data_IF_133697090394
#
_entry.id   IF_133697090394
#
_cell.length_a   1.000
_cell.length_b   1.000
_cell.length_c   1.000
_cell.angle_alpha   90.00
_cell.angle_beta   90.00
_cell.angle_gamma   90.00
#
_symmetry.space_group_name_H-M   'P 1'
#
loop_
_entity.id
_entity.type
_entity.pdbx_description
1 polymer ?
#
# COMPACT_ATOMS: atom_id res chain seq x y z
N UNK A 1 12.02 25.94 -19.57
CA UNK A 1 10.63 26.24 -20.19
C UNK A 1 10.58 25.65 -21.67
N UNK A 2 9.38 24.49 -22.08
CA UNK A 2 9.54 24.22 -23.23
C UNK A 2 9.18 25.17 -24.09
N UNK A 3 9.70 25.61 -25.40
CA UNK A 3 9.77 26.88 -26.35
C UNK A 3 9.53 26.20 -27.31
N UNK A 4 8.62 26.16 -28.31
CA UNK A 4 7.81 25.46 -29.60
C UNK A 4 7.69 26.86 -30.41
N UNK A 5 9.00 26.19 -31.56
CA UNK A 5 8.90 27.94 -32.60
C UNK A 5 8.09 27.13 -33.87
N UNK A 6 7.04 28.26 -33.64
CA UNK A 6 6.83 28.04 -35.39
C UNK A 6 6.63 28.93 -36.33
N UNK A 7 7.41 27.86 -37.61
CA UNK A 7 7.99 28.78 -39.11
C UNK A 7 6.61 28.67 -39.60
N UNK A 8 6.77 29.85 -39.99
CA UNK A 8 5.77 30.70 -41.06
C UNK A 8 5.49 31.96 -41.17
N UNK A 9 4.70 32.79 -42.18
CA UNK A 9 4.83 34.42 -41.98
C UNK A 9 4.08 35.35 -40.50
N UNK A 10 3.38 34.19 -39.72
CA UNK A 10 3.14 34.48 -38.55
C UNK A 10 3.71 33.80 -37.89
N UNK A 11 5.12 33.12 -37.70
CA UNK A 11 5.93 32.39 -36.73
C UNK A 11 6.26 33.17 -35.80
N UNK A 12 6.26 32.43 -34.50
CA UNK A 12 6.55 32.87 -32.83
C UNK A 12 6.90 32.05 -32.29
N UNK A 13 7.16 32.20 -31.13
CA UNK A 13 7.01 31.14 -30.40
C UNK A 13 5.96 30.75 -29.46
N UNK A 14 5.64 29.62 -28.88
CA UNK A 14 4.87 29.16 -28.24
C UNK A 14 5.10 28.07 -27.06
N UNK A 15 4.33 28.42 -25.71
CA UNK A 15 4.92 27.51 -24.44
C UNK A 15 4.33 26.20 -25.09
N UNK A 16 5.31 25.02 -25.35
CA UNK A 16 4.76 23.92 -25.25
C UNK A 16 4.04 23.22 -24.23
N UNK A 17 2.85 22.19 -24.37
CA UNK A 17 2.57 21.75 -23.46
C UNK A 17 3.39 20.52 -22.67
N UNK A 18 3.84 20.89 -21.59
CA UNK A 18 4.54 20.22 -20.43
C UNK A 18 4.48 20.46 -19.28
N UNK A 19 4.02 20.26 -18.39
CA UNK A 19 3.59 20.22 -16.87
C UNK A 19 5.35 19.91 -16.55
N UNK A 20 6.19 21.59 -16.44
CA UNK A 20 7.11 21.59 -15.91
C UNK A 20 6.68 22.28 -15.17
N UNK A 21 6.62 21.56 -13.63
CA UNK A 21 6.74 22.81 -12.22
C UNK A 21 7.71 23.66 -12.38
N UNK A 22 7.28 24.93 -11.76
CA UNK A 22 8.25 26.00 -11.76
C UNK A 22 9.30 25.90 -10.36
N UNK A 23 10.78 25.87 -10.86
CA UNK A 23 11.41 25.82 -9.64
C UNK A 23 10.89 25.87 -8.74
N UNK A 24 10.75 24.55 -7.78
CA UNK A 24 10.60 24.55 -6.31
C UNK A 24 11.89 24.97 -5.63
N UNK A 25 11.71 26.05 -4.71
CA UNK A 25 13.02 26.08 -4.27
C UNK A 25 12.59 25.21 -2.20
N UNK A 26 13.76 24.32 -2.24
CA UNK A 26 13.03 24.04 -0.89
C UNK A 26 14.31 24.24 0.29
N UNK A 27 13.95 24.86 1.48
CA UNK A 27 15.00 24.52 2.49
C UNK A 27 16.11 23.33 2.62
N UNK A 28 17.00 22.73 2.96
CA UNK A 28 17.45 21.69 3.64
C UNK A 28 16.99 20.69 4.44
N UNK A 29 16.01 21.53 5.33
CA UNK A 29 15.23 20.68 6.32
C UNK A 29 13.89 20.17 5.20
N UNK A 30 13.59 20.89 4.92
CA UNK A 30 12.11 20.74 4.19
C UNK A 30 12.67 19.19 2.85
N UNK A 31 13.48 19.34 2.29
CA UNK A 31 13.79 18.16 1.39
C UNK A 31 14.32 16.80 2.18
N UNK A 32 15.57 17.04 3.21
CA UNK A 32 15.37 16.05 4.06
C UNK A 32 14.20 15.18 4.51
N UNK A 33 13.13 16.33 4.75
CA UNK A 33 11.89 15.67 5.44
C UNK A 33 10.93 15.08 4.32
N UNK A 34 11.09 15.08 3.33
CA UNK A 34 10.43 14.91 2.04
C UNK A 34 10.94 13.63 1.67
N UNK A 35 12.40 13.07 1.60
CA UNK A 35 13.32 12.21 1.41
C UNK A 35 12.94 11.44 2.42
N UNK A 36 12.63 11.76 3.65
CA UNK A 36 12.79 10.42 4.98
C UNK A 36 11.16 10.06 4.65
N UNK A 37 10.05 11.23 4.00
CA UNK A 37 8.91 10.45 4.36
C UNK A 37 8.39 9.62 3.35
N UNK A 38 9.28 9.53 1.99
CA UNK A 38 9.50 8.57 1.36
C UNK A 38 10.09 7.21 1.51
N UNK A 39 11.20 7.34 2.09
CA UNK A 39 11.77 6.28 2.45
C UNK A 39 10.96 5.44 3.40
N UNK A 40 10.51 5.87 4.53
CA UNK A 40 9.44 5.50 5.47
C UNK A 40 8.40 4.61 4.87
N UNK A 41 7.81 5.11 3.81
CA UNK A 41 6.32 4.97 3.31
C UNK A 41 6.68 4.16 2.20
N UNK A 42 7.61 4.03 1.36
CA UNK A 42 7.85 3.23 0.31
C UNK A 42 9.46 2.28 -0.13
N UNK A 43 8.68 1.72 0.00
CA UNK A 43 10.29 0.83 -0.14
C UNK A 43 10.85 0.43 -1.24
N UNK A 44 9.79 0.76 -2.43
CA UNK A 44 10.70 0.85 -3.88
C UNK A 44 11.30 1.92 -4.50
N UNK A 45 10.81 3.16 -3.61
CA UNK A 45 12.24 4.05 -3.75
C UNK A 45 13.20 3.77 -4.58
N UNK A 46 14.01 2.66 -3.92
CA UNK A 46 15.50 2.19 -4.66
C UNK A 46 15.48 1.80 -6.11
N UNK A 47 14.46 1.10 -7.01
CA UNK A 47 14.34 0.64 -8.26
C UNK A 47 14.34 2.14 -9.33
N UNK A 48 15.03 2.19 -9.87
CA UNK A 48 15.79 3.31 -10.63
C UNK A 48 15.05 3.84 -11.87
N UNK A 49 13.86 2.73 -11.91
CA UNK A 49 13.10 3.15 -13.32
C UNK A 49 11.81 3.47 -12.63
N UNK A 50 11.45 3.66 -11.55
CA UNK A 50 10.41 3.39 -10.74
C UNK A 50 10.55 5.72 -10.99
N UNK A 51 9.13 6.54 -10.80
CA UNK A 51 8.74 7.76 -10.94
C UNK A 51 9.67 8.27 -9.97
N UNK A 52 9.12 8.03 -8.76
CA UNK A 52 9.93 8.52 -7.00
C UNK A 52 10.81 8.30 -6.93
N UNK A 53 12.04 7.28 -7.51
CA UNK A 53 12.94 7.06 -7.20
C UNK A 53 13.44 8.20 -8.57
N UNK A 54 13.10 8.53 -9.32
CA UNK A 54 13.80 9.56 -10.18
C UNK A 54 13.29 10.53 -9.51
N UNK A 55 12.44 11.03 -9.04
CA UNK A 55 12.31 12.46 -8.39
C UNK A 55 13.36 12.41 -6.89
N UNK A 56 13.53 11.58 -6.08
CA UNK A 56 14.25 11.39 -5.07
C UNK A 56 15.67 11.12 -5.72
N UNK A 57 16.12 11.41 -6.31
CA UNK A 57 17.29 11.32 -6.64
C UNK A 57 17.62 12.74 -7.13
N UNK A 58 16.54 13.39 -7.96
CA UNK A 58 16.98 14.72 -8.29
C UNK A 58 16.84 15.91 -6.79
N UNK A 59 16.04 15.21 -5.95
CA UNK A 59 15.91 16.02 -4.70
C UNK A 59 17.58 16.01 -4.14
N UNK A 60 17.87 14.61 -3.61
CA UNK A 60 19.16 14.46 -3.43
C UNK A 60 20.23 15.24 -3.91
N UNK A 61 20.36 15.67 -5.23
CA UNK A 61 21.10 15.95 -6.22
C UNK A 61 21.55 17.29 -5.89
N UNK A 62 20.26 17.75 -5.54
CA UNK A 62 20.68 19.27 -5.23
C UNK A 62 20.43 19.83 -4.31
N UNK A 63 20.74 18.88 -3.09
CA UNK A 63 20.79 18.71 -1.16
C UNK A 63 22.63 19.09 -1.19
N UNK A 64 22.63 20.23 -0.16
CA UNK A 64 23.88 20.81 0.05
C UNK A 64 24.83 19.42 0.65
N UNK A 65 25.97 18.98 0.42
CA UNK A 65 26.72 17.77 0.65
C UNK A 65 26.86 17.09 2.19
N UNK A 66 26.29 18.32 3.09
CA UNK A 66 25.89 17.51 4.64
C UNK A 66 25.01 17.11 4.62
N UNK A 67 23.80 17.97 3.77
CA UNK A 67 22.31 17.02 4.04
C UNK A 67 22.30 15.37 3.08
N UNK A 68 23.38 15.22 1.72
CA UNK A 68 23.24 14.72 1.07
C UNK A 68 24.10 12.99 1.64
N UNK A 69 24.65 13.39 2.31
CA UNK A 69 25.65 12.12 2.97
C UNK A 69 24.71 11.23 3.65
N UNK A 70 23.81 11.72 4.81
CA UNK A 70 22.92 11.11 5.65
C UNK A 70 22.13 10.49 5.12
N UNK A 71 21.73 10.98 3.31
CA UNK A 71 20.28 10.21 3.11
C UNK A 71 21.27 9.25 1.94
N UNK A 72 22.32 9.30 1.58
CA UNK A 72 22.61 8.21 0.91
C UNK A 72 23.11 6.99 1.76
N UNK A 73 23.83 7.31 2.81
CA UNK A 73 23.88 6.44 4.39
C UNK A 73 22.62 5.10 4.58
N UNK A 74 21.58 5.80 4.20
CA UNK A 74 20.04 5.68 4.61
C UNK A 74 19.66 5.06 3.52
N UNK A 75 19.73 5.29 2.34
CA UNK A 75 19.54 4.40 1.17
C UNK A 75 20.01 3.16 1.23
N UNK A 76 21.15 3.00 1.72
CA UNK A 76 22.54 1.72 1.48
C UNK A 76 22.39 0.99 2.64
N UNK A 77 21.54 1.86 3.84
CA UNK A 77 21.58 0.65 4.98
C UNK A 77 19.79 0.40 5.02
N UNK A 78 18.94 0.52 4.35
CA UNK A 78 18.11 0.32 4.19
C UNK A 78 18.11 -0.62 3.15
N UNK A 79 17.91 -1.69 4.20
CA UNK A 79 18.08 -3.31 3.11
C UNK A 79 16.43 -3.91 2.75
N UNK A 80 16.70 -4.03 1.75
CA UNK A 80 15.14 -4.88 1.13
C UNK A 80 14.88 -6.05 1.64
N UNK A 81 13.79 -5.86 2.56
CA UNK A 81 12.80 -6.86 2.94
C UNK A 81 12.05 -7.42 1.38
N UNK A 82 12.38 -8.55 0.91
CA UNK A 82 11.84 -8.42 -0.22
C UNK A 82 10.27 -9.31 -0.28
N UNK A 83 9.60 -9.46 1.40
CA UNK A 83 8.51 -9.21 1.52
C UNK A 83 7.55 -8.30 1.74
N UNK A 84 8.59 -7.10 1.86
CA UNK A 84 7.77 -5.72 2.20
C UNK A 84 7.67 -4.95 0.64
N UNK A 85 7.86 -5.73 -0.27
CA UNK A 85 7.94 -5.28 -1.46
C UNK A 85 6.51 -5.02 -2.00
N UNK A 86 5.65 -4.37 -1.58
CA UNK A 86 3.79 -4.54 -1.73
C UNK A 86 3.93 -3.38 -2.76
N UNK A 87 3.11 -4.01 -3.48
CA UNK A 87 3.32 -3.64 -5.11
C UNK A 87 2.43 -1.94 -4.60
N UNK A 88 3.43 -1.01 -5.18
CA UNK A 88 3.31 0.26 -5.62
C UNK A 88 2.03 0.61 -6.75
N UNK A 89 0.69 1.15 -5.76
CA UNK A 89 -0.68 1.78 -6.98
C UNK A 89 0.28 2.43 -8.34
N UNK A 90 -0.16 2.55 -9.30
CA UNK A 90 -0.13 3.67 -10.39
C UNK A 90 -0.78 5.08 -10.04
N UNK A 91 0.48 5.19 -10.06
CA UNK A 91 0.05 6.97 -9.76
C UNK A 91 -1.33 7.31 -10.49
N UNK A 92 -1.45 7.22 -11.46
CA UNK A 92 -2.27 7.70 -12.06
C UNK A 92 -3.58 7.27 -12.21
N UNK A 93 -3.45 5.88 -11.63
CA UNK A 93 -4.94 5.20 -11.09
C UNK A 93 -5.43 5.57 -9.81
N UNK A 94 -4.00 6.40 -8.92
CA UNK A 94 -4.62 6.33 -7.43
C UNK A 94 -5.28 8.22 -7.86
N UNK A 95 -4.67 8.83 -8.62
CA UNK A 95 -5.19 10.38 -8.80
C UNK A 95 -6.87 10.15 -9.19
N UNK A 96 -6.31 9.30 -10.09
CA UNK A 96 -8.43 9.36 -10.89
C UNK A 96 -9.05 8.75 -9.93
N UNK A 97 -8.43 7.86 -9.03
CA UNK A 97 -9.58 7.48 -7.85
C UNK A 97 -9.72 8.32 -6.79
N UNK A 98 -8.93 9.24 -6.42
CA UNK A 98 -8.86 10.54 -5.36
C UNK A 98 -9.78 11.65 -5.77
N UNK A 99 -9.44 11.63 -7.20
CA UNK A 99 -10.60 12.79 -7.79
C UNK A 99 -12.10 12.12 -7.84
N UNK A 100 -12.38 11.34 -8.02
CA UNK A 100 -13.44 10.74 -8.68
C UNK A 100 -14.32 10.58 -6.81
N UNK A 101 -13.23 10.34 -5.50
CA UNK A 101 -13.66 10.62 -4.40
C UNK A 101 -14.13 11.54 -4.04
N UNK A 102 -13.11 13.00 -4.47
CA UNK A 102 -13.96 14.61 -4.33
C UNK A 102 -15.15 14.80 -4.69
N UNK A 103 -15.13 14.39 -6.20
CA UNK A 103 -16.10 14.88 -6.97
C UNK A 103 -17.49 13.93 -7.36
N UNK A 104 -17.46 13.11 -6.39
CA UNK A 104 -18.67 12.32 -6.16
C UNK A 104 -18.93 11.29 -7.54
N UNK A 105 -18.26 10.98 -8.01
CA UNK A 105 -18.15 10.25 -9.30
C UNK A 105 -18.05 8.66 -9.07
N UNK A 106 -19.08 7.95 -9.80
CA UNK A 106 -18.67 6.27 -10.07
C UNK A 106 -18.06 6.23 -11.02
N UNK A 107 -17.11 4.71 -10.73
CA UNK A 107 -15.60 4.27 -11.23
C UNK A 107 -16.42 2.93 -11.60
N UNK A 108 -16.18 3.31 -13.18
CA UNK A 108 -15.75 1.47 -13.62
C UNK A 108 -14.12 1.15 -13.20
N UNK A 109 -14.09 0.08 -12.54
CA UNK A 109 -12.77 -0.11 -12.50
C UNK A 109 -12.49 -1.78 -12.70
N UNK A 110 -11.36 -2.45 -13.22
CA UNK A 110 -10.70 -3.57 -14.10
C UNK A 110 -9.96 -4.09 -12.51
N UNK A 111 -10.40 -4.94 -12.05
CA UNK A 111 -9.45 -5.29 -10.44
C UNK A 111 -8.95 -7.07 -10.81
N UNK A 112 -8.04 -7.05 -10.65
CA UNK A 112 -7.17 -8.33 -10.07
C UNK A 112 -7.62 -8.85 -8.87
N UNK A 113 -8.33 -10.00 -8.61
CA UNK A 113 -8.61 -10.85 -7.36
C UNK A 113 -7.52 -11.55 -7.56
N UNK A 114 -8.69 -13.06 -7.86
CA UNK A 114 -7.59 -14.37 -7.91
C UNK A 114 -7.37 -14.63 -9.67
N UNK A 115 -8.55 -13.95 -10.84
CA UNK A 115 -7.78 -14.21 -11.78
C UNK A 115 -6.57 -13.36 -12.20
N UNK A 116 -5.69 -13.37 -13.71
CA UNK A 116 -4.77 -12.33 -13.58
C UNK A 116 -5.43 -11.05 -14.49
N UNK A 117 -6.25 -11.65 -15.26
CA UNK A 117 -7.37 -10.94 -16.21
C UNK A 117 -8.01 -9.90 -15.51
N UNK A 118 -7.98 -10.28 -14.04
CA UNK A 118 -8.88 -9.17 -13.82
C UNK A 118 -10.17 -9.04 -14.06
N UNK A 119 -11.34 -8.46 -13.04
CA UNK A 119 -12.89 -8.32 -12.88
C UNK A 119 -13.71 -6.88 -13.35
N UNK A 120 -14.55 -6.97 -13.80
CA UNK A 120 -14.67 -5.43 -14.26
C UNK A 120 -15.72 -5.07 -12.73
N UNK A 121 -15.79 -4.16 -11.97
CA UNK A 121 -16.63 -3.80 -10.93
C UNK A 121 -17.32 -2.36 -11.00
N UNK A 122 -18.17 -2.03 -10.78
CA UNK A 122 -18.97 -0.94 -10.76
C UNK A 122 -18.74 -0.34 -9.21
N UNK A 123 -18.22 0.99 -9.39
CA UNK A 123 -18.07 1.16 -7.27
C UNK A 123 -18.55 2.89 -7.17
N UNK A 124 -19.09 2.81 -6.25
CA UNK A 124 -18.78 4.43 -5.71
C UNK A 124 -18.09 4.62 -4.87
N UNK A 125 -16.99 4.90 -5.29
CA UNK A 125 -15.80 5.54 -4.49
C UNK A 125 -16.19 6.70 -3.12
N UNK A 126 -15.65 5.98 -1.82
CA UNK A 126 -15.67 6.81 -0.91
C UNK A 126 -14.68 7.43 -0.09
N UNK A 127 -13.46 6.88 0.27
CA UNK A 127 -12.06 7.57 0.25
C UNK A 127 -11.58 6.68 -0.03
N UNK A 128 -10.05 7.04 0.01
CA UNK A 128 -8.71 6.56 0.04
C UNK A 128 -8.03 6.35 1.06
N UNK A 129 -8.07 5.51 1.73
CA UNK A 129 -6.89 5.20 2.80
C UNK A 129 -5.65 4.77 3.10
N UNK A 130 -4.82 4.85 3.19
CA UNK A 130 -3.46 4.47 3.42
C UNK A 130 -3.02 3.55 5.14
N UNK A 131 -2.57 2.88 4.87
CA UNK A 131 -2.60 1.91 5.70
C UNK A 131 -2.13 0.79 5.93
N UNK A 132 -0.89 0.71 7.04
CA UNK A 132 0.28 -0.74 6.91
C UNK A 132 1.11 -0.63 5.70
N UNK A 133 1.40 0.85 5.07
CA UNK A 133 2.07 1.41 3.95
C UNK A 133 1.32 0.61 2.58
N UNK A 134 0.41 0.73 2.18
CA UNK A 134 -0.92 -0.22 1.44
C UNK A 134 -1.72 0.95 1.36
N UNK A 135 -2.35 1.12 0.21
CA UNK A 135 -3.54 1.69 -0.41
C UNK A 135 -4.86 1.71 -0.62
N UNK A 136 -6.22 1.56 -0.08
CA UNK A 136 -6.90 0.61 0.06
C UNK A 136 -7.96 1.87 -0.53
N UNK A 137 -9.20 1.50 -1.24
CA UNK A 137 -9.90 2.22 -1.36
C UNK A 137 -11.41 1.58 -0.73
N UNK A 138 -11.93 2.41 -0.05
CA UNK A 138 -13.29 1.78 0.47
C UNK A 138 -14.13 2.57 -0.22
N UNK A 139 -15.28 1.68 -0.78
CA UNK A 139 -16.40 1.97 -1.59
C UNK A 139 -17.44 1.15 -1.41
N UNK A 140 -18.73 1.46 -1.88
CA UNK A 140 -19.40 0.31 -2.54
C UNK A 140 -19.75 0.03 -3.52
N UNK A 141 -19.68 -1.43 -3.68
CA UNK A 141 -19.70 -2.44 -4.71
C UNK A 141 -20.47 -2.69 -5.11
N UNK A 142 -21.59 -1.91 -6.12
CA UNK A 142 -22.97 -2.22 -7.11
C UNK A 142 -22.71 -3.87 -7.61
N UNK A 143 -21.41 -4.09 -7.79
CA UNK A 143 -21.32 -5.75 -8.63
C UNK A 143 -21.70 -6.97 -7.54
N UNK A 144 -21.12 -6.32 -6.02
CA UNK A 144 -21.25 -7.18 -5.26
C UNK A 144 -22.66 -6.78 -3.94
N UNK A 145 -22.90 -5.75 -4.34
CA UNK A 145 -23.98 -5.26 -3.69
C UNK A 145 -23.83 -5.18 -1.89
N UNK A 146 -22.27 -4.45 -1.86
CA UNK A 146 -21.87 -4.28 -1.01
C UNK A 146 -20.78 -3.24 -0.90
N UNK A 147 -20.30 -3.20 0.87
CA UNK A 147 -19.22 -2.07 1.02
C UNK A 147 -18.05 -3.30 0.78
N UNK A 148 -17.43 -2.90 0.51
CA UNK A 148 -15.82 -3.14 -0.16
C UNK A 148 -14.67 -2.39 0.35
N UNK A 149 -13.17 -2.88 0.30
CA UNK A 149 -12.12 -2.08 0.78
C UNK A 149 -10.83 -2.91 -0.11
N UNK A 150 -10.86 -1.93 -1.26
CA UNK A 150 -10.21 -2.80 -1.94
C UNK A 150 -8.61 -2.14 -2.36
N UNK A 151 -7.55 -2.61 -2.82
CA UNK A 151 -5.88 -2.37 -2.91
C UNK A 151 -6.11 -1.90 -4.19
N UNK A 152 -5.36 -0.86 -3.95
CA UNK A 152 -5.19 -0.06 -5.32
C UNK A 152 -4.52 -0.33 -5.80
N UNK A 153 -2.74 -1.04 -5.84
CA UNK A 153 -2.06 -1.65 -6.35
C UNK A 153 -2.68 -3.21 -7.11
N UNK A 154 -4.41 -3.35 -6.82
CA UNK A 154 -4.78 -4.08 -7.83
C UNK A 154 -5.53 -3.99 -8.54
N UNK A 155 -6.18 -2.60 -8.29
CA UNK A 155 -6.86 -2.02 -9.64
C UNK A 155 -5.73 -1.73 -11.19
N UNK A 156 -6.26 -2.42 -12.04
CA UNK A 156 -5.76 -2.72 -13.66
C UNK A 156 -5.97 -1.33 -14.43
N UNK A 157 -7.13 -0.85 -14.19
CA UNK A 157 -7.87 0.35 -15.22
C UNK A 157 -9.09 0.93 -14.43
N UNK A 158 -8.99 2.30 -14.19
CA UNK A 158 -10.05 2.96 -14.06
C UNK A 158 -10.68 4.09 -15.12
N UNK A 159 -12.08 4.17 -15.07
CA UNK A 159 -12.93 5.11 -15.79
C UNK A 159 -13.87 5.47 -14.82
N UNK A 160 -13.88 6.61 -14.70
CA UNK A 160 -15.37 7.52 -14.29
C UNK A 160 -16.24 7.52 -15.35
N UNK A 161 -17.22 7.41 -14.48
CA UNK A 161 -19.10 6.95 -15.15
C UNK A 161 -19.12 8.65 -15.24
N UNK A 162 -20.38 8.63 -15.74
CA UNK A 162 -21.42 10.42 -16.08
C UNK A 162 -22.27 10.20 -14.46
N UNK A 163 -22.61 8.80 -13.95
CA UNK A 163 -22.92 8.93 -12.48
C UNK A 163 -22.27 9.11 -11.23
N UNK A 164 -23.24 9.88 -10.13
CA UNK A 164 -22.94 10.31 -9.23
C UNK A 164 -23.05 9.56 -7.88
N UNK A 165 -22.65 9.85 -6.87
CA UNK A 165 -23.16 9.05 -5.86
C UNK A 165 -23.10 10.27 -4.30
N UNK A 166 -23.66 9.23 -3.25
CA UNK A 166 -23.92 10.19 -2.20
C UNK A 166 -23.08 9.50 -0.64
N UNK A 167 -21.93 10.37 -0.14
CA UNK A 167 -21.33 9.17 0.84
C UNK A 167 -22.05 9.42 1.71
N UNK A 168 -22.02 8.03 2.31
CA UNK A 168 -23.22 8.01 4.02
C UNK A 168 -22.61 8.73 4.78
N UNK A 169 -23.68 9.36 5.55
CA UNK A 169 -23.25 10.16 6.93
C UNK A 169 -22.45 9.21 7.71
N UNK A 170 -21.67 10.03 8.33
CA UNK A 170 -21.10 9.81 9.74
C UNK A 170 -19.90 8.06 9.39
N UNK A 171 -19.26 8.11 8.13
CA UNK A 171 -18.42 7.55 7.70
C UNK A 171 -17.18 7.90 8.22
N UNK A 172 -16.68 6.67 8.99
CA UNK A 172 -14.82 6.78 9.49
C UNK A 172 -14.13 5.85 8.71
N UNK A 173 -13.38 6.57 7.51
CA UNK A 173 -13.17 5.41 6.60
C UNK A 173 -11.57 4.92 6.95
N UNK A 174 -10.88 5.61 7.74
CA UNK A 174 -9.61 4.71 8.43
C UNK A 174 -10.15 3.43 9.60
N UNK A 175 -11.52 3.79 9.99
CA UNK A 175 -11.71 3.11 11.45
C UNK A 175 -12.44 1.87 10.41
N UNK A 176 -13.30 2.11 8.87
CA UNK A 176 -13.83 1.08 8.41
C UNK A 176 -13.10 0.15 7.36
N UNK A 177 -11.64 0.92 6.97
CA UNK A 177 -10.62 -0.03 6.79
C UNK A 177 -9.74 -0.74 7.39
N UNK A 178 -9.35 -0.51 8.93
CA UNK A 178 -9.13 -1.06 10.03
C UNK A 178 -10.12 -2.24 10.21
N UNK A 179 -11.18 -2.35 10.24
CA UNK A 179 -12.00 -3.41 10.81
C UNK A 179 -12.27 -4.15 9.68
N UNK A 180 -12.20 -3.99 8.52
CA UNK A 180 -12.37 -4.93 7.36
C UNK A 180 -11.17 -5.15 7.12
N UNK A 181 -9.83 -4.81 7.42
CA UNK A 181 -8.47 -5.32 7.09
C UNK A 181 -8.47 -6.37 9.05
N UNK A 182 -8.83 -5.95 9.35
CA UNK A 182 -8.96 -7.09 10.56
C UNK A 182 -10.14 -8.36 10.48
N UNK A 183 -11.54 -8.20 10.15
CA UNK A 183 -12.54 -9.05 9.81
C UNK A 183 -13.29 -9.35 8.71
N UNK A 184 -12.15 -9.14 7.71
CA UNK A 184 -13.06 -8.23 6.24
C UNK A 184 -12.99 -9.54 5.37
N UNK A 185 -11.71 -10.52 5.52
CA UNK A 185 -10.95 -11.24 4.34
C UNK A 185 -11.58 -12.56 4.38
N UNK A 186 -11.60 -13.72 3.47
CA UNK A 186 -11.91 -14.98 3.52
C UNK A 186 -11.50 -15.93 4.27
N UNK A 187 -10.50 -15.84 5.07
CA UNK A 187 -10.29 -16.98 5.98
C UNK A 187 -9.95 -15.86 7.30
N UNK A 188 -10.84 -16.34 8.34
CA UNK A 188 -10.61 -16.24 9.66
C UNK A 188 -9.92 -16.69 10.07
N UNK A 189 -8.35 -15.91 11.10
CA UNK A 189 -7.39 -16.93 11.51
C UNK A 189 -7.28 -16.29 13.04
N UNK A 190 -7.27 -17.04 14.13
CA UNK A 190 -6.88 -17.18 15.19
C UNK A 190 -5.66 -17.73 15.68
N UNK A 191 -4.82 -16.57 16.58
CA UNK A 191 -3.27 -17.45 16.91
C UNK A 191 -3.18 -17.32 18.33
N UNK A 192 -2.63 -18.12 19.11
CA UNK A 192 -2.71 -18.07 20.42
C UNK A 192 -0.88 -17.89 20.98
N UNK A 193 -0.52 -16.91 21.21
CA UNK A 193 1.36 -16.65 21.58
C UNK A 193 1.12 -17.23 23.03
N UNK A 194 2.51 -17.95 22.56
CA UNK A 194 2.50 -18.08 24.19
C UNK A 194 3.54 -17.53 24.99
N UNK A 195 2.98 -16.31 25.10
CA UNK A 195 4.09 -14.81 25.50
C UNK A 195 2.95 -14.01 25.44
N UNK A 196 3.25 -12.87 27.16
CA UNK A 196 2.37 -11.73 27.52
C UNK A 196 2.38 -11.17 26.30
N UNK A 197 1.23 -10.04 26.40
CA UNK A 197 0.72 -8.78 25.59
C UNK A 197 1.59 -8.20 25.02
N UNK A 198 2.80 -8.06 25.88
CA UNK A 198 2.92 -6.87 26.38
C UNK A 198 4.52 -7.21 25.21
N UNK A 199 5.00 -8.33 25.49
CA UNK A 199 6.03 -9.21 24.33
C UNK A 199 5.18 -9.30 23.04
N UNK A 200 4.45 -9.89 22.53
CA UNK A 200 3.78 -9.74 21.61
C UNK A 200 3.68 -8.68 20.80
N UNK A 201 3.13 -7.59 21.49
CA UNK A 201 3.09 -6.10 20.87
C UNK A 201 4.14 -5.33 20.05
N UNK A 202 5.67 -6.18 20.58
CA UNK A 202 6.33 -5.79 19.75
C UNK A 202 6.90 -6.47 18.50
N UNK A 203 6.57 -7.83 18.24
CA UNK A 203 6.83 -8.62 17.27
C UNK A 203 6.04 -9.11 16.37
N UNK A 204 4.84 -8.98 16.51
CA UNK A 204 3.67 -9.27 16.10
C UNK A 204 3.11 -8.19 15.17
N UNK A 205 3.40 -8.13 13.83
CA UNK A 205 2.50 -6.65 12.88
C UNK A 205 1.06 -7.06 13.21
N UNK A 206 1.32 -5.47 13.00
CA UNK A 206 -0.64 -5.29 13.23
C UNK A 206 -1.76 -5.64 12.41
N UNK A 207 -0.97 -5.34 10.93
CA UNK A 207 -1.62 -6.42 9.91
C UNK A 207 -2.04 -7.81 9.85
N UNK A 208 -1.09 -8.34 11.54
CA UNK A 208 -1.98 -9.58 11.08
C UNK A 208 -3.04 -9.69 11.79
N UNK A 209 -3.56 -8.63 12.59
CA UNK A 209 -4.86 -8.83 13.27
C UNK A 209 -4.89 -8.02 14.57
N UNK A 210 -5.95 -8.07 15.88
CA UNK A 210 -5.43 -7.81 17.07
C UNK A 210 -5.51 -8.41 17.99
N UNK A 211 -4.50 -8.11 18.89
CA UNK A 211 -3.77 -8.87 19.91
C UNK A 211 -5.16 -8.77 20.96
N UNK A 212 -5.48 -9.65 21.94
CA UNK A 212 -5.85 -9.45 23.06
C UNK A 212 -4.89 -10.10 24.11
N UNK A 213 -5.40 -10.00 25.06
CA UNK A 213 -4.35 -10.71 26.49
C UNK A 213 -5.78 -12.32 26.51
N UNK A 214 -4.57 -13.23 27.19
CA UNK A 214 -5.23 -14.38 27.30
C UNK A 214 -4.44 -15.03 28.53
N UNK A 215 -4.51 -14.54 29.42
CA UNK A 215 -3.86 -14.77 30.76
C UNK A 215 -2.17 -14.38 30.80
N UNK A 216 -1.48 -15.38 30.92
CA UNK A 216 -0.01 -15.25 30.40
C UNK A 216 0.50 -15.30 29.18
N UNK A 217 -0.93 -15.77 28.54
CA UNK A 217 -0.58 -16.09 26.65
C UNK A 217 -1.28 -14.56 26.11
N UNK A 218 -1.31 -14.69 24.91
CA UNK A 218 -2.13 -13.34 23.88
C UNK A 218 -2.64 -14.09 22.37
N UNK A 219 -3.89 -13.84 22.46
CA UNK A 219 -4.53 -14.27 21.47
C UNK A 219 -4.65 -13.26 20.18
N UNK A 220 -4.23 -13.39 18.85
CA UNK A 220 -4.69 -12.58 17.69
C UNK A 220 -5.62 -13.50 16.73
N UNK A 221 -6.81 -12.42 16.82
CA UNK A 221 -7.81 -12.04 16.02
C UNK A 221 -7.92 -11.76 14.55
N UNK A 222 -7.34 -12.02 13.16
CA UNK A 222 -7.18 -11.58 12.45
C UNK A 222 -8.36 -12.26 11.22
N UNK A 223 -7.64 -11.55 10.06
CA UNK A 223 -8.41 -12.33 8.65
C UNK A 223 -7.53 -12.19 7.47
N UNK A 224 -7.59 -13.07 6.31
CA UNK A 224 -6.25 -12.94 5.33
C UNK A 224 -7.03 -13.48 3.68
N UNK A 225 -6.65 -13.09 2.95
CA UNK A 225 -6.94 -13.54 1.86
C UNK A 225 -5.99 -14.54 1.29
N UNK A 226 -4.85 -14.37 1.85
CA UNK A 226 -3.64 -14.75 1.42
C UNK A 226 -2.64 -15.70 3.11
N UNK A 227 -3.10 -16.94 2.96
CA UNK A 227 -2.45 -17.93 3.75
C UNK A 227 -1.00 -17.98 3.60
N UNK A 228 -0.56 -18.03 2.78
CA UNK A 228 0.68 -18.21 2.78
C UNK A 228 1.58 -17.00 3.14
N UNK A 229 1.07 -15.91 2.85
CA UNK A 229 1.75 -14.55 2.97
C UNK A 229 1.52 -14.21 4.73
N UNK A 230 0.22 -15.32 4.79
CA UNK A 230 -0.01 -14.63 6.54
C UNK A 230 1.04 -15.75 7.51
N UNK A 231 1.09 -17.12 6.67
CA UNK A 231 1.71 -17.91 7.45
C UNK A 231 3.57 -17.61 7.77
N UNK A 232 3.94 -16.78 6.39
CA UNK A 232 5.32 -16.19 6.41
C UNK A 232 5.01 -15.30 7.49
N UNK A 233 4.67 -14.34 7.69
CA UNK A 233 4.15 -13.31 9.03
C UNK A 233 4.28 -14.17 9.65
N UNK A 234 3.61 -14.89 10.58
CA UNK A 234 3.48 -15.95 11.73
C UNK A 234 5.08 -16.31 11.52
N UNK A 235 5.42 -17.10 10.97
CA UNK A 235 7.05 -17.15 11.30
C UNK A 235 7.96 -16.44 11.42
N UNK A 236 8.16 -15.02 11.08
CA UNK A 236 9.24 -14.03 11.31
C UNK A 236 9.09 -13.43 12.59
N UNK A 237 7.54 -13.76 13.15
CA UNK A 237 7.49 -13.27 14.80
C UNK A 237 8.66 -13.80 15.53
N UNK A 238 9.17 -14.66 15.25
CA UNK A 238 10.25 -15.93 16.48
C UNK A 238 9.53 -16.09 17.68
N UNK A 239 8.18 -16.04 17.87
CA UNK A 239 7.90 -16.40 18.94
C UNK A 239 6.81 -17.38 18.81
N UNK A 240 6.81 -18.32 20.18
CA UNK A 240 6.32 -19.96 20.14
C UNK A 240 4.55 -19.08 19.84
N UNK A 241 4.15 -19.49 19.08
CA UNK A 241 2.36 -19.68 18.71
C UNK A 241 2.01 -21.30 18.35
N UNK A 242 0.62 -21.05 18.72
CA UNK A 242 -0.45 -22.36 17.65
C UNK A 242 -1.36 -21.38 17.41
N UNK A 243 -2.31 -21.86 15.71
CA UNK A 243 -3.06 -21.26 15.07
C UNK A 243 -4.32 -22.31 15.78
N UNK A 244 -4.95 -21.58 16.31
CA UNK A 244 -6.66 -22.40 16.74
C UNK A 244 -7.55 -22.12 15.61
N UNK A 245 -7.33 -21.45 14.85
CA UNK A 245 -8.58 -21.07 13.45
C UNK A 245 -7.72 -20.87 12.10
N UNK A 246 -7.97 -21.56 10.86
CA UNK A 246 -7.53 -21.72 10.15
C UNK A 246 -7.03 -21.98 9.30
N UNK A 247 -7.30 -23.68 8.58
CA UNK A 247 -6.80 -25.02 8.08
C UNK A 247 -6.12 -24.61 6.92
N UNK A 248 -5.89 -23.19 6.12
CA UNK A 248 -5.62 -22.85 5.27
C UNK A 248 -4.19 -22.17 5.77
N UNK A 249 -3.90 -21.43 6.81
CA UNK A 249 -3.17 -20.92 7.23
C UNK A 249 -2.04 -21.93 7.58
N UNK A 250 -2.49 -22.83 8.61
CA UNK A 250 -1.85 -24.39 8.81
C UNK A 250 -1.05 -25.03 7.98
N UNK A 251 -1.93 -25.18 6.83
CA UNK A 251 -1.36 -26.37 5.47
C UNK A 251 -0.34 -25.28 4.92
N UNK A 252 -0.11 -24.02 5.21
CA UNK A 252 0.90 -22.96 4.85
C UNK A 252 1.96 -23.31 5.55
N UNK A 253 2.24 -22.97 6.88
CA UNK A 253 3.34 -23.26 7.96
C UNK A 253 3.70 -24.68 7.80
N UNK A 254 3.04 -26.17 7.33
CA UNK A 254 3.76 -27.25 7.16
C UNK A 254 4.25 -26.97 6.17
N UNK A 255 3.89 -26.27 5.05
CA UNK A 255 4.75 -26.55 3.40
C UNK A 255 5.54 -25.31 4.05
N UNK A 256 5.81 -24.99 4.92
CA UNK A 256 7.21 -23.52 4.67
C UNK A 256 7.74 -24.46 5.65
N UNK A 257 7.79 -25.51 6.66
CA UNK A 257 8.61 -25.75 7.32
C UNK A 257 9.24 -27.13 6.88
N UNK A 258 8.77 -27.50 5.73
CA UNK A 258 9.00 -28.64 4.63
C UNK A 258 10.06 -28.17 3.85
N UNK A 259 9.87 -26.60 3.23
CA UNK A 259 10.96 -26.48 2.28
C UNK A 259 11.43 -26.11 3.27
N UNK A 260 11.39 -25.36 4.60
CA UNK A 260 12.93 -25.18 5.27
C UNK A 260 13.54 -26.09 5.49
N UNK A 261 13.01 -27.45 5.85
CA UNK A 261 13.91 -29.14 6.03
C UNK A 261 14.35 -29.24 4.94
N UNK A 262 14.02 -29.26 3.71
CA UNK A 262 14.61 -29.76 2.73
C UNK A 262 16.07 -28.29 1.96
N UNK A 263 15.90 -27.21 2.62
CA UNK A 263 16.99 -26.74 2.26
C UNK A 263 18.05 -26.80 3.35
N UNK A 264 17.60 -27.55 4.17
CA UNK A 264 18.61 -27.84 5.34
C UNK A 264 19.44 -28.88 5.02
N UNK A 265 18.88 -29.92 4.17
CA UNK A 265 19.38 -31.64 3.83
C UNK A 265 20.26 -31.23 2.68
#
# INVERSE_FOLDING_TARGET
IPIESVSGPYGGYRIGRGLRLAPLMFSAPEALGLVMAVLRGWHGAIDGDHPVATALGKIVRVLPAASAAPVEAMRRVSARNPSDAAASPDPQVTATVAQACEGSRRLRIRYRSRSPEGREMLVDPWAVVVRHGRWYLLCWSHTADARRVLRLDRVLHVEPTEDTFTVPEGLDPPREVEEHLTDGWTYEVEVCFAVPITVASHHVPAALGRLRPDGEHCLLRGSTDNPRWYAGQLAATELPFTVRKSDEVRAELRALADRLTRATT
#
